data_IF_062638049367
#
_entry.id   IF_062638049367
#
_cell.length_a   1.000
_cell.length_b   1.000
_cell.length_c   1.000
_cell.angle_alpha   90.00
_cell.angle_beta   90.00
_cell.angle_gamma   90.00
#
_symmetry.space_group_name_H-M   'P 1'
#
loop_
_entity.id
_entity.type
_entity.pdbx_description
1 polymer ?
#
# COMPACT_ATOMS: atom_id res chain seq x y z
N UNK A 1 24.03 14.91 -13.06
CA UNK A 1 22.03 14.41 -12.86
C UNK A 1 22.09 14.35 -11.21
N UNK A 2 21.84 14.98 -10.34
CA UNK A 2 21.97 15.09 -8.70
C UNK A 2 20.87 14.24 -8.12
N UNK A 3 21.32 12.99 -7.35
CA UNK A 3 19.88 12.13 -7.32
C UNK A 3 19.83 12.19 -5.46
N UNK A 4 18.76 12.82 -5.02
CA UNK A 4 18.82 12.94 -3.31
C UNK A 4 17.75 11.84 -2.75
N UNK A 5 18.52 11.33 -2.31
CA UNK A 5 17.29 10.27 -0.96
C UNK A 5 17.01 10.83 0.04
N UNK A 6 15.33 11.12 0.91
CA UNK A 6 14.96 11.08 1.46
C UNK A 6 14.36 10.66 2.29
N UNK A 7 13.29 10.50 3.44
CA UNK A 7 12.44 10.14 4.13
C UNK A 7 11.13 10.68 3.43
N UNK A 8 10.15 10.25 2.72
CA UNK A 8 9.04 10.36 2.98
C UNK A 8 7.95 11.23 3.69
N UNK A 9 7.25 12.13 3.50
CA UNK A 9 6.41 12.82 4.36
C UNK A 9 5.27 12.63 4.04
N UNK A 10 4.06 12.91 5.22
CA UNK A 10 2.56 12.61 4.21
C UNK A 10 2.04 13.17 3.29
N UNK A 11 2.45 14.51 2.62
CA UNK A 11 2.24 15.09 1.40
C UNK A 11 2.98 14.28 0.11
N UNK A 12 3.77 13.31 0.48
CA UNK A 12 3.84 12.50 -0.35
C UNK A 12 3.10 11.12 -1.03
N UNK A 13 1.73 11.36 -0.48
CA UNK A 13 0.88 10.09 -0.34
C UNK A 13 0.43 9.66 -1.65
N UNK A 14 0.22 10.57 -2.62
CA UNK A 14 -0.03 9.93 -4.04
C UNK A 14 1.18 9.20 -4.91
N UNK A 15 2.35 10.13 -4.04
CA UNK A 15 3.41 9.30 -5.21
C UNK A 15 3.36 8.16 -4.61
N UNK A 16 3.66 8.02 -3.55
CA UNK A 16 3.25 6.40 -2.47
C UNK A 16 2.15 5.42 -2.72
N UNK A 17 1.03 6.22 -3.22
CA UNK A 17 -0.13 5.57 -3.71
C UNK A 17 0.34 4.56 -5.22
N UNK A 18 1.05 5.40 -5.94
CA UNK A 18 1.22 4.66 -7.42
C UNK A 18 2.59 4.31 -6.87
N UNK A 19 3.38 3.98 -6.30
CA UNK A 19 4.32 3.40 -5.75
C UNK A 19 3.60 1.61 -5.18
N UNK A 20 3.26 2.01 -4.68
CA UNK A 20 2.26 0.47 -3.96
C UNK A 20 1.33 -0.04 -4.74
N UNK A 21 0.44 0.37 -5.73
CA UNK A 21 -0.08 0.20 -6.97
C UNK A 21 1.25 -0.43 -7.94
N UNK A 22 1.71 0.29 -8.66
CA UNK A 22 3.11 0.06 -9.51
C UNK A 22 4.12 -1.40 -9.09
N UNK A 23 4.47 -1.21 -8.07
CA UNK A 23 4.60 -2.38 -6.85
C UNK A 23 3.82 -3.71 -6.95
N UNK A 24 2.75 -3.61 -6.79
CA UNK A 24 1.75 -4.75 -7.01
C UNK A 24 1.40 -5.48 -8.39
N UNK A 25 1.55 -4.46 -9.23
CA UNK A 25 1.18 -4.95 -10.41
C UNK A 25 2.77 -5.30 -11.08
N UNK A 26 3.89 -5.27 -10.57
CA UNK A 26 5.18 -5.69 -11.18
C UNK A 26 4.97 -5.68 -12.99
N UNK A 27 4.92 -6.93 -13.28
CA UNK A 27 4.77 -6.59 -14.94
C UNK A 27 3.47 -6.90 -15.62
N UNK A 28 2.74 -6.74 -14.75
CA UNK A 28 1.11 -7.02 -15.16
C UNK A 28 0.57 -5.82 -15.55
N UNK A 29 -0.36 -6.01 -16.14
CA UNK A 29 -1.68 -4.65 -16.61
C UNK A 29 -2.33 -4.34 -15.11
N UNK A 30 -2.80 -5.43 -14.68
CA UNK A 30 -3.55 -5.70 -13.40
C UNK A 30 -3.28 -6.12 -12.68
N UNK A 31 -2.62 -6.00 -11.25
CA UNK A 31 -2.34 -6.00 -10.36
C UNK A 31 -2.77 -6.78 -8.97
N UNK A 32 -2.29 -7.47 -7.94
CA UNK A 32 -3.54 -7.95 -7.06
C UNK A 32 -3.93 -6.76 -6.06
N UNK A 33 -3.39 -5.94 -6.26
CA UNK A 33 -4.27 -4.78 -5.27
C UNK A 33 -5.67 -4.64 -6.09
N UNK A 34 -5.77 -4.35 -7.41
CA UNK A 34 -6.99 -3.92 -8.32
C UNK A 34 -7.73 -4.92 -8.35
N UNK A 35 -7.43 -6.62 -8.10
CA UNK A 35 -8.17 -7.91 -7.56
C UNK A 35 -8.99 -7.38 -6.68
N UNK A 36 -7.97 -7.05 -5.50
CA UNK A 36 -8.37 -7.25 -3.94
C UNK A 36 -9.45 -6.43 -4.11
N UNK A 37 -8.93 -4.93 -4.74
CA UNK A 37 -10.24 -4.01 -4.24
C UNK A 37 -11.59 -4.00 -5.69
N UNK A 38 -11.17 -4.53 -6.56
CA UNK A 38 -12.26 -4.89 -7.49
C UNK A 38 -12.26 -3.67 -7.76
N UNK A 39 -11.68 -2.33 -8.62
CA UNK A 39 -12.22 -0.94 -8.48
C UNK A 39 -11.17 -1.02 -9.61
N UNK A 40 -11.32 0.36 -10.34
CA UNK A 40 -10.72 1.23 -11.48
C UNK A 40 -9.36 1.88 -10.98
N UNK A 41 -8.78 2.07 -11.37
CA UNK A 41 -7.11 2.31 -10.88
C UNK A 41 -7.55 3.83 -9.97
N UNK A 42 -7.96 4.77 -10.68
CA UNK A 42 -8.33 6.05 -9.85
C UNK A 42 -9.09 5.81 -8.31
N UNK A 43 -9.86 4.57 -8.45
CA UNK A 43 -10.39 4.31 -7.19
C UNK A 43 -9.18 3.60 -6.37
N UNK A 44 -8.54 3.05 -7.07
CA UNK A 44 -7.46 2.33 -6.45
C UNK A 44 -6.45 3.10 -5.40
N UNK A 45 -5.62 3.90 -6.53
CA UNK A 45 -4.80 5.12 -6.29
C UNK A 45 -5.77 6.17 -4.69
N UNK A 46 -6.62 6.52 -4.89
CA UNK A 46 -7.28 6.98 -3.97
C UNK A 46 -7.27 6.70 -2.75
N UNK A 47 -7.96 5.06 -2.56
CA UNK A 47 -7.58 4.52 -1.55
C UNK A 47 -5.83 4.42 -1.34
N UNK A 48 -5.16 4.08 -1.71
CA UNK A 48 -3.59 4.20 -1.65
C UNK A 48 -3.06 5.55 -0.60
N UNK A 49 -3.73 6.00 -1.33
CA UNK A 49 -3.57 7.94 -0.97
C UNK A 49 -4.07 7.99 1.02
N UNK A 50 -5.39 7.68 0.91
CA UNK A 50 -5.80 7.36 2.16
C UNK A 50 -4.95 6.65 3.27
N UNK A 51 -4.59 5.39 2.50
CA UNK A 51 -4.04 4.14 3.83
C UNK A 51 -2.55 4.55 3.59
N UNK A 52 -1.81 5.16 2.67
CA UNK A 52 -0.40 5.84 3.23
C UNK A 52 -0.41 7.08 4.07
N UNK A 53 -1.59 7.33 4.74
CA UNK A 53 -1.72 8.72 5.62
C UNK A 53 -2.39 8.15 6.71
N UNK A 54 -2.63 7.08 7.13
CA UNK A 54 -3.43 6.54 7.89
C UNK A 54 -2.78 7.21 9.76
N UNK A 55 -3.36 7.05 10.74
CA UNK A 55 -3.05 7.30 11.55
C UNK A 55 -1.70 6.88 12.75
N UNK A 56 -2.45 5.07 11.83
CA UNK A 56 -1.20 3.94 12.88
C UNK A 56 -0.05 3.47 11.36
N UNK A 57 0.93 3.51 11.58
CA UNK A 57 2.30 3.15 10.77
C UNK A 57 1.66 1.15 10.43
N UNK A 58 2.58 1.09 9.23
CA UNK A 58 1.95 0.04 8.84
C UNK A 58 2.76 -0.41 7.47
N UNK A 59 2.79 -1.67 6.64
CA UNK A 59 3.69 -1.54 5.34
C UNK A 59 3.88 -0.32 4.45
N UNK A 60 2.81 0.21 3.96
CA UNK A 60 2.04 0.94 3.09
C UNK A 60 2.25 2.19 3.94
N UNK A 61 2.59 2.96 4.72
CA UNK A 61 2.75 3.88 5.88
C UNK A 61 3.91 5.13 5.22
N UNK A 62 3.49 6.33 4.74
CA UNK A 62 4.42 6.56 4.52
C UNK A 62 5.15 7.17 4.81
N UNK A 63 5.60 6.93 6.58
CA UNK A 63 6.99 6.62 7.19
C UNK A 63 7.80 5.62 6.86
N UNK A 64 7.25 4.54 5.82
CA UNK A 64 8.50 3.28 6.25
C UNK A 64 8.84 3.99 5.03
N UNK A 65 8.77 4.83 3.86
CA UNK A 65 9.26 5.01 2.30
C UNK A 65 10.68 5.91 2.83
N UNK A 66 11.60 5.31 1.75
CA UNK A 66 12.50 6.80 1.59
C UNK A 66 12.09 6.62 -0.27
N UNK A 67 12.18 8.00 -0.71
CA UNK A 67 11.87 8.49 -1.77
C UNK A 67 13.62 9.13 -2.33
N UNK A 68 13.42 8.78 -4.16
CA UNK A 68 14.90 8.82 -4.40
C UNK A 68 13.99 10.48 -5.41
N UNK A 69 14.89 11.57 -5.02
CA UNK A 69 14.15 12.74 -5.69
C UNK A 69 15.25 13.06 -7.55
N UNK A 70 15.07 13.59 -8.63
CA UNK A 70 15.70 13.94 -9.56
C UNK A 70 14.39 15.05 -9.63
N UNK A 71 15.74 15.97 -9.89
CA UNK A 71 15.09 17.57 -10.37
C UNK A 71 14.17 17.79 -9.97
N UNK A 72 14.66 17.53 -8.43
CA UNK A 72 12.96 17.58 -7.79
C UNK A 72 11.84 17.76 -7.47
N UNK A 73 11.55 16.62 -8.10
CA UNK A 73 10.55 15.36 -7.98
C UNK A 73 10.59 14.04 -7.84
N UNK A 74 10.16 13.05 -6.74
CA UNK A 74 10.38 11.87 -6.53
C UNK A 74 10.13 11.09 -7.85
N UNK A 75 11.36 10.02 -8.44
CA UNK A 75 11.75 9.88 -9.47
C UNK A 75 11.54 8.28 -8.66
N UNK A 76 11.71 7.90 -7.80
CA UNK A 76 11.58 6.35 -7.11
C UNK A 76 11.28 6.54 -5.71
N UNK A 77 10.86 4.95 -5.17
CA UNK A 77 10.85 5.19 -3.72
C UNK A 77 10.94 3.70 -3.42
N UNK A 78 11.41 3.42 -1.95
CA UNK A 78 11.62 1.96 -1.11
C UNK A 78 11.06 1.99 -0.19
N UNK A 79 10.10 1.33 -0.01
CA UNK A 79 9.32 0.77 1.28
C UNK A 79 10.05 -0.39 2.40
N UNK A 80 10.49 0.12 3.35
CA UNK A 80 11.01 -0.84 4.37
C UNK A 80 10.74 -0.68 6.00
N UNK A 81 10.35 -1.72 6.92
CA UNK A 81 9.55 -1.81 7.89
C UNK A 81 10.17 -3.26 8.49
N UNK A 82 9.72 -2.92 10.30
CA UNK A 82 9.87 -3.94 10.62
C UNK A 82 8.80 -4.72 11.28
N UNK A 83 8.54 -6.24 10.09
CA UNK A 83 7.32 -7.04 10.30
C UNK A 83 6.95 -7.47 11.15
N UNK A 84 7.41 -7.39 12.55
CA UNK A 84 7.16 -7.64 13.72
C UNK A 84 6.43 -6.77 14.71
N UNK A 85 6.70 -5.37 14.37
CA UNK A 85 6.05 -4.00 14.73
C UNK A 85 4.94 -3.80 13.86
N UNK A 86 5.06 -3.65 12.20
CA UNK A 86 4.72 -2.89 11.62
C UNK A 86 3.73 -3.57 10.53
N UNK A 87 4.03 -5.31 10.98
CA UNK A 87 3.57 -6.00 9.52
C UNK A 87 2.22 -6.45 9.33
N UNK A 88 1.81 -7.31 8.75
CA UNK A 88 0.21 -7.72 8.22
C UNK A 88 -1.02 -7.12 9.23
N UNK A 89 -0.31 -7.51 10.67
CA UNK A 89 -1.66 -7.24 11.80
C UNK A 89 -1.95 -5.50 11.77
N UNK A 90 -0.86 -4.79 11.82
CA UNK A 90 -0.76 -3.23 11.47
C UNK A 90 -1.74 -2.85 10.57
N UNK A 91 -1.54 -3.48 9.61
CA UNK A 91 -2.09 -3.48 8.38
C UNK A 91 -3.52 -3.24 8.52
N UNK A 92 -3.81 -4.55 8.98
CA UNK A 92 -5.54 -5.00 9.80
C UNK A 92 -6.05 -4.12 10.21
N UNK A 93 -5.62 -3.34 11.23
CA UNK A 93 -5.98 -3.03 12.28
C UNK A 93 -6.17 -0.97 11.31
N UNK A 94 -4.92 -0.92 10.85
CA UNK A 94 -5.30 0.17 9.52
C UNK A 94 -6.27 0.66 8.88
N UNK A 95 -6.63 -0.76 7.98
CA UNK A 95 -7.47 -1.04 6.75
C UNK A 95 -9.34 0.07 6.95
N UNK A 96 -9.67 -0.18 7.97
CA UNK A 96 -11.02 0.29 8.53
C UNK A 96 -10.76 1.74 8.32
N UNK A 97 -9.95 2.99 8.72
CA UNK A 97 -9.63 3.85 8.34
C UNK A 97 -9.38 4.40 7.34
N UNK A 98 -8.44 3.35 6.02
CA UNK A 98 -8.46 3.73 4.73
C UNK A 98 -9.57 3.49 3.88
N UNK A 99 -10.63 2.77 4.12
CA UNK A 99 -12.15 2.45 3.80
C UNK A 99 -12.75 3.62 3.94
N UNK A 100 -12.75 3.77 5.26
CA UNK A 100 -13.57 4.91 5.56
C UNK A 100 -13.71 6.15 5.02
N UNK A 101 -12.37 6.63 4.56
CA UNK A 101 -11.67 7.72 3.90
C UNK A 101 -11.56 7.82 2.40
N UNK A 102 -11.80 6.34 1.96
CA UNK A 102 -11.89 6.23 0.21
C UNK A 102 -13.31 6.44 0.01
N UNK A 103 -14.25 6.16 0.56
CA UNK A 103 -15.80 5.91 1.01
C UNK A 103 -15.89 4.65 -0.24
N UNK A 104 -15.15 3.42 0.01
CA UNK A 104 -14.62 2.50 -0.57
C UNK A 104 -15.62 1.36 0.49
N UNK A 105 -16.52 0.63 0.01
CA UNK A 105 -16.85 -0.56 0.91
C UNK A 105 -16.16 -2.04 1.01
N UNK A 106 -15.41 -2.35 2.34
CA UNK A 106 -15.02 -3.31 1.85
C UNK A 106 -15.60 -4.63 1.25
N UNK A 107 -15.31 -5.13 0.06
CA UNK A 107 -16.38 -5.29 -0.78
C UNK A 107 -17.90 -6.22 -0.24
N UNK A 108 -19.09 -5.48 -0.54
CA UNK A 108 -19.87 -5.91 0.45
C UNK A 108 -20.61 -7.21 -0.10
N UNK A 109 -19.79 -8.14 -0.98
CA UNK A 109 -19.80 -9.60 -1.62
C UNK A 109 -18.89 -10.49 -1.21
N UNK A 110 -18.47 -10.30 -0.06
CA UNK A 110 -17.62 -11.13 0.53
C UNK A 110 -18.51 -11.73 1.22
N UNK A 111 -19.88 -12.13 1.16
CA UNK A 111 -20.67 -12.69 1.79
C UNK A 111 -20.57 -14.47 0.77
N UNK A 112 -19.58 -15.19 1.64
CA UNK A 112 -19.59 -16.71 1.31
C UNK A 112 -18.89 -16.79 -0.43
N UNK A 113 -18.89 -15.91 -1.58
CA UNK A 113 -18.44 -16.25 -2.81
C UNK A 113 -17.71 -15.59 -3.29
N UNK A 114 -15.89 -15.73 -2.55
CA UNK A 114 -14.65 -15.79 -3.26
C UNK A 114 -14.62 -14.30 -2.51
N UNK A 115 -13.31 -14.06 -1.71
CA UNK A 115 -12.59 -13.16 -1.26
C UNK A 115 -11.09 -13.82 -2.53
N UNK A 116 -10.60 -13.11 -3.12
CA UNK A 116 -9.67 -13.72 -4.12
C UNK A 116 -8.99 -14.67 -3.45
N UNK A 117 -8.79 -15.74 -4.31
CA UNK A 117 -7.84 -17.01 -3.67
C UNK A 117 -6.71 -16.14 -3.19
N UNK A 118 -5.64 -15.44 -4.40
CA UNK A 118 -4.61 -14.78 -3.69
C UNK A 118 -4.29 -14.53 -2.38
N UNK A 119 -5.58 -14.04 -1.58
CA UNK A 119 -5.41 -13.66 -0.38
C UNK A 119 -4.81 -15.13 0.43
N UNK A 120 -5.92 -16.18 0.08
CA UNK A 120 -5.57 -17.26 0.81
C UNK A 120 -3.95 -18.17 0.35
N UNK A 121 -3.31 -16.97 -0.44
CA UNK A 121 -2.02 -17.52 -0.71
C UNK A 121 -1.13 -16.65 0.14
N UNK A 122 -1.45 -15.82 0.95
CA UNK A 122 -0.23 -14.57 1.91
C UNK A 122 -0.07 -15.78 3.20
N UNK A 123 1.40 -16.00 2.53
CA UNK A 123 1.68 -16.55 3.98
C UNK A 123 2.02 -15.95 5.42
N UNK A 124 1.54 -16.69 6.04
CA UNK A 124 1.62 -16.39 7.57
C UNK A 124 3.01 -16.08 7.92
N UNK A 125 2.84 -14.89 9.23
CA UNK A 125 3.63 -14.46 9.53
C UNK A 125 5.07 -15.38 10.41
N UNK A 126 6.10 -15.75 9.57
CA UNK A 126 7.27 -16.44 9.89
C UNK A 126 8.01 -15.71 11.29
N UNK A 127 8.72 -16.04 12.01
CA UNK A 127 9.29 -16.08 12.97
C UNK A 127 10.90 -15.99 12.16
N UNK A 128 11.69 -15.46 12.57
CA UNK A 128 12.89 -14.84 11.95
C UNK A 128 13.15 -15.18 10.16
N UNK A 129 11.78 -15.03 9.48
CA UNK A 129 12.42 -15.04 7.68
C UNK A 129 12.54 -13.68 7.24
N UNK A 130 13.00 -12.84 8.06
CA UNK A 130 13.63 -11.50 7.47
C UNK A 130 14.69 -10.78 9.11
#
# INVERSE_FOLDING_TARGET
>A
METKIRSAKRGDAAFIAWLILAAGRAHVQRGIWEVILNEPEERCLNFFEHLSTTSDPHPFHYSCFLLAEAAGRPAAGMGGYDPAILGYQALSCAMPEAFRKSGLRPGENLSMRETPRIVQCVPPPLEGAW
#
